data_IF_384020696296
#
_entry.id   IF_384020696296
#
_cell.length_a   1.000
_cell.length_b   1.000
_cell.length_c   1.000
_cell.angle_alpha   90.00
_cell.angle_beta   90.00
_cell.angle_gamma   90.00
#
_symmetry.space_group_name_H-M   'P 1'
#
loop_
_entity.id
_entity.type
_entity.pdbx_description
1 polymer ?
#
# COMPACT_ATOMS: atom_id res chain seq x y z
N UNK A 1 35.44 9.46 -5.51
CA UNK A 1 34.31 8.44 -6.31
C UNK A 1 33.14 8.51 -5.25
N UNK A 2 31.78 9.18 -5.84
CA UNK A 2 30.94 9.10 -5.27
C UNK A 2 29.65 8.07 -5.91
N UNK A 3 30.03 6.57 -5.82
CA UNK A 3 29.14 5.86 -5.85
C UNK A 3 27.62 6.69 -6.54
N UNK A 4 27.36 6.53 -7.94
CA UNK A 4 26.25 6.57 -8.37
C UNK A 4 25.43 5.93 -7.63
N UNK A 5 24.86 6.16 -6.85
CA UNK A 5 23.21 5.85 -5.97
C UNK A 5 22.21 5.35 -7.05
N UNK A 6 22.65 4.06 -7.43
CA UNK A 6 21.26 3.67 -8.42
C UNK A 6 20.30 3.45 -7.51
N UNK A 7 19.62 4.47 -8.46
CA UNK A 7 17.80 5.54 -7.90
C UNK A 7 17.24 3.95 -7.29
N UNK A 8 16.70 3.43 -6.39
CA UNK A 8 16.54 2.19 -6.24
C UNK A 8 14.62 2.58 -6.17
N UNK A 9 14.09 2.17 -7.15
CA UNK A 9 12.87 2.22 -6.97
C UNK A 9 12.40 1.59 -5.87
N UNK A 10 11.22 2.08 -5.13
CA UNK A 10 10.16 1.06 -4.34
C UNK A 10 10.32 -0.31 -4.51
N UNK A 11 9.76 -1.14 -4.35
CA UNK A 11 9.30 -2.65 -4.55
C UNK A 11 7.91 -2.03 -4.78
N UNK A 12 7.10 -3.19 -5.15
CA UNK A 12 5.99 -3.00 -4.99
C UNK A 12 5.04 -3.58 -3.73
N UNK A 13 4.10 -2.89 -3.02
CA UNK A 13 3.46 -3.44 -1.46
C UNK A 13 3.19 -5.19 -2.17
N UNK A 14 3.37 -5.55 -1.09
CA UNK A 14 2.80 -7.49 -1.06
C UNK A 14 1.70 -7.49 -1.03
N UNK A 15 0.63 -8.21 -1.15
CA UNK A 15 -0.32 -8.62 -0.75
C UNK A 15 -0.83 -10.40 -0.76
N UNK A 16 -1.51 -11.08 -0.80
CA UNK A 16 -1.65 -12.55 -0.33
C UNK A 16 -2.30 -13.25 -1.68
N UNK A 17 -2.42 -14.36 -2.05
CA UNK A 17 -2.73 -14.48 -3.30
C UNK A 17 -4.43 -14.68 -3.70
N UNK A 18 -5.19 -14.37 -2.45
CA UNK A 18 -6.39 -14.61 -2.06
C UNK A 18 -6.79 -12.98 -2.67
N UNK A 19 -5.72 -11.91 -2.02
CA UNK A 19 -6.17 -10.73 -2.40
C UNK A 19 -5.68 -9.68 -3.71
N UNK A 20 -4.48 -10.72 -4.44
CA UNK A 20 -4.07 -10.65 -5.61
C UNK A 20 -5.38 -10.84 -6.72
N UNK A 21 -6.12 -12.12 -5.87
CA UNK A 21 -7.72 -12.22 -7.27
C UNK A 21 -8.72 -11.24 -7.29
N UNK A 22 -9.02 -10.49 -5.61
CA UNK A 22 -9.34 -9.69 -5.68
C UNK A 22 -10.09 -9.41 -4.45
N UNK A 23 -9.80 -8.51 -3.90
CA UNK A 23 -10.21 -7.75 -2.52
C UNK A 23 -11.34 -7.37 -2.34
N UNK A 24 -12.10 -8.02 -1.17
CA UNK A 24 -13.55 -8.04 -1.03
C UNK A 24 -13.40 -8.87 0.25
N UNK A 25 -15.04 -8.38 0.79
CA UNK A 25 -15.02 -8.47 2.12
C UNK A 25 -14.33 -9.70 2.83
N UNK A 26 -14.15 -10.56 2.31
CA UNK A 26 -13.35 -12.28 3.06
C UNK A 26 -12.03 -11.89 3.47
N UNK A 27 -11.33 -10.55 2.57
CA UNK A 27 -10.13 -10.67 2.44
C UNK A 27 -9.57 -9.21 3.63
N UNK A 28 -10.65 -8.53 4.12
CA UNK A 28 -11.05 -7.65 5.24
C UNK A 28 -10.79 -8.39 6.59
N UNK A 29 -9.90 -8.16 7.61
CA UNK A 29 -9.78 -8.44 9.15
C UNK A 29 -10.22 -6.76 9.90
N UNK A 30 -11.76 -6.70 10.74
CA UNK A 30 -11.72 -5.71 11.50
C UNK A 30 -11.90 -4.65 10.70
N UNK A 31 -12.54 -4.39 9.66
CA UNK A 31 -12.61 -3.34 8.29
C UNK A 31 -11.22 -2.99 7.46
N UNK A 32 -10.21 -3.71 7.76
CA UNK A 32 -9.33 -3.32 6.88
C UNK A 32 -8.46 -4.43 6.03
N UNK A 33 -7.72 -3.93 5.29
CA UNK A 33 -7.07 -4.98 4.34
C UNK A 33 -5.25 -4.71 5.06
N UNK A 34 -5.15 -6.04 5.27
CA UNK A 34 -3.71 -6.04 5.58
C UNK A 34 -3.11 -6.07 4.44
N UNK A 35 -1.71 -5.26 4.29
CA UNK A 35 -0.77 -5.80 3.40
C UNK A 35 0.38 -5.79 3.63
N UNK A 36 2.01 -6.06 3.07
CA UNK A 36 3.21 -6.15 3.30
C UNK A 36 4.06 -5.09 2.84
N UNK A 37 4.92 -4.01 3.33
CA UNK A 37 5.87 -3.23 2.67
C UNK A 37 7.07 -3.66 2.98
N UNK A 38 8.14 -4.28 1.84
CA UNK A 38 9.61 -4.06 2.51
C UNK A 38 10.03 -3.01 2.28
N UNK A 39 10.61 -2.88 3.26
CA UNK A 39 11.22 -1.41 3.73
C UNK A 39 12.80 -1.73 3.72
N UNK A 40 13.43 -2.40 3.04
CA UNK A 40 15.21 -3.00 3.25
C UNK A 40 15.21 -2.24 1.69
N UNK A 41 14.43 -1.56 0.78
CA UNK A 41 14.89 -0.21 -0.36
C UNK A 41 15.09 1.04 0.10
N UNK A 42 15.81 0.87 1.15
CA UNK A 42 16.22 2.41 1.57
C UNK A 42 15.78 3.31 2.50
N UNK A 43 14.74 2.28 3.41
CA UNK A 43 14.29 2.95 4.38
C UNK A 43 15.15 3.17 6.18
N UNK A 44 15.13 3.65 6.74
CA UNK A 44 15.82 3.58 7.82
C UNK A 44 15.10 3.60 9.08
N UNK A 45 15.37 3.34 10.15
CA UNK A 45 14.64 3.09 11.58
C UNK A 45 14.31 4.29 11.67
N UNK A 46 12.72 4.69 11.84
CA UNK A 46 11.86 5.83 11.61
C UNK A 46 11.26 6.79 10.71
N UNK A 47 11.30 5.97 9.13
CA UNK A 47 10.96 6.38 8.53
C UNK A 47 9.67 6.28 7.93
N UNK A 48 9.09 7.37 7.59
CA UNK A 48 7.29 6.99 7.34
C UNK A 48 7.12 6.78 6.69
N UNK A 49 5.91 5.62 6.20
CA UNK A 49 5.49 4.94 4.94
C UNK A 49 3.93 5.60 5.02
N UNK A 50 3.93 5.97 4.18
CA UNK A 50 2.64 6.98 3.45
C UNK A 50 2.02 5.92 2.29
N UNK A 51 0.74 5.14 2.90
CA UNK A 51 -0.20 4.37 1.56
C UNK A 51 -0.78 5.45 0.53
N UNK A 52 -0.63 4.39 -0.60
CA UNK A 52 -1.17 5.42 -1.43
C UNK A 52 -2.73 4.31 -2.57
N UNK A 53 -4.09 4.79 -2.88
CA UNK A 53 -4.73 4.07 -3.37
C UNK A 53 -5.36 5.08 -4.47
N UNK A 54 -5.55 4.91 -5.72
CA UNK A 54 -5.83 5.39 -6.56
C UNK A 54 -6.84 4.45 -7.76
N UNK A 55 -7.90 5.14 -8.39
CA UNK A 55 -8.31 4.49 -9.28
C UNK A 55 -7.80 3.96 -10.97
N UNK A 56 -6.61 4.59 -10.92
CA UNK A 56 -5.90 4.47 -12.06
C UNK A 56 -4.70 4.81 -11.73
N UNK A 57 -3.39 4.43 -12.74
CA UNK A 57 -1.89 4.60 -12.40
C UNK A 57 -1.14 5.95 -12.47
N UNK A 58 -2.27 7.02 -12.45
CA UNK A 58 -2.17 8.47 -12.59
C UNK A 58 -3.05 9.38 -11.50
N UNK A 59 -4.04 8.74 -10.89
CA UNK A 59 -5.09 9.18 -9.86
C UNK A 59 -5.36 8.43 -8.63
N UNK A 60 -5.09 9.51 -7.66
CA UNK A 60 -5.35 8.60 -6.13
C UNK A 60 -4.89 9.70 -5.34
N UNK A 61 -5.65 9.09 -3.74
CA UNK A 61 -4.99 9.79 -2.77
C UNK A 61 -3.90 9.10 -1.72
N UNK A 62 -3.20 9.96 -1.01
CA UNK A 62 -2.30 9.37 0.12
C UNK A 62 -3.55 8.74 1.27
N UNK A 63 -3.81 7.85 2.30
CA UNK A 63 -4.56 7.99 2.98
C UNK A 63 -3.84 7.58 4.49
N UNK A 64 -4.74 7.60 5.32
CA UNK A 64 -4.93 7.21 7.04
C UNK A 64 -4.79 5.53 7.49
N UNK A 65 -4.27 5.32 8.18
CA UNK A 65 -2.66 5.71 8.87
C UNK A 65 -1.71 5.94 8.09
N UNK A 66 -0.74 6.94 8.34
CA UNK A 66 1.06 6.59 7.95
C UNK A 66 1.50 5.21 8.99
N UNK A 67 3.03 4.72 8.75
CA UNK A 67 3.16 3.57 9.09
C UNK A 67 4.64 4.24 9.83
N UNK A 68 5.25 3.81 10.79
CA UNK A 68 6.55 4.15 11.47
C UNK A 68 7.92 3.12 10.77
N UNK A 69 8.84 2.93 10.06
CA UNK A 69 9.51 1.70 9.85
C UNK A 69 10.35 1.53 11.38
N UNK A 70 10.07 0.50 12.32
CA UNK A 70 11.08 0.21 13.69
C UNK A 70 11.69 -0.23 13.63
N UNK A 71 11.94 -1.15 12.24
CA UNK A 71 12.96 -2.03 12.34
C UNK A 71 12.83 -2.21 10.79
N UNK A 72 14.01 -1.65 9.80
CA UNK A 72 14.49 -1.96 8.30
C UNK A 72 14.46 -3.09 8.19
N UNK A 73 15.00 -3.86 8.98
CA UNK A 73 15.58 -5.65 8.77
C UNK A 73 14.23 -6.68 8.78
N UNK A 74 12.91 -6.06 9.23
CA UNK A 74 11.95 -6.69 9.44
C UNK A 74 10.47 -6.46 8.10
N UNK A 75 9.96 -6.76 7.50
CA UNK A 75 8.62 -6.36 6.85
C UNK A 75 7.75 -5.63 7.21
N UNK A 76 7.34 -4.76 6.91
CA UNK A 76 6.64 -3.75 7.64
C UNK A 76 4.91 -4.11 7.21
N UNK A 77 4.34 -4.53 8.29
CA UNK A 77 2.90 -4.71 8.25
C UNK A 77 1.93 -3.34 8.12
N UNK A 78 1.15 -3.19 7.03
CA UNK A 78 0.47 -1.42 6.77
C UNK A 78 -1.00 -2.11 6.57
N UNK A 79 -1.62 -1.14 6.72
CA UNK A 79 -3.39 -1.73 6.75
C UNK A 79 -4.36 -0.53 5.97
N UNK A 80 -5.01 -1.05 4.92
CA UNK A 80 -5.76 0.29 3.75
C UNK A 80 -7.44 0.26 4.50
N UNK A 81 -8.11 1.06 5.27
CA UNK A 81 -9.23 1.17 5.84
C UNK A 81 -10.31 0.66 5.04
N UNK A 82 -11.19 0.34 4.96
CA UNK A 82 -12.41 -0.34 4.11
C UNK A 82 -13.31 1.31 3.73
N UNK A 83 -13.58 1.98 4.62
CA UNK A 83 -13.32 3.68 4.10
C UNK A 83 -12.63 4.10 2.92
N UNK A 84 -11.39 3.46 2.75
CA UNK A 84 -10.78 4.41 1.51
C UNK A 84 -10.72 3.31 0.16
N UNK A 85 -10.56 1.89 0.45
CA UNK A 85 -10.86 1.26 -0.36
C UNK A 85 -12.68 1.21 -0.85
N UNK A 86 -13.32 1.47 -0.35
CA UNK A 86 -14.65 2.02 -1.13
C UNK A 86 -15.03 3.12 -2.10
N UNK A 87 -13.86 4.13 -1.63
CA UNK A 87 -13.46 4.90 -3.00
C UNK A 87 -13.30 4.45 -4.23
N UNK A 88 -12.40 3.48 -4.37
CA UNK A 88 -11.95 2.99 -5.32
C UNK A 88 -12.94 1.18 -5.59
N UNK A 89 -14.31 0.95 -5.24
CA UNK A 89 -14.59 -0.16 -5.16
C UNK A 89 -15.05 -0.25 -6.37
N UNK A 90 -15.71 -2.08 -6.90
CA UNK A 90 -16.25 -2.06 -8.35
C UNK A 90 -15.42 -1.93 -9.46
N UNK A 91 -14.08 -1.52 -9.25
CA UNK A 91 -13.10 -1.46 -10.33
C UNK A 91 -11.75 -1.57 -9.74
N UNK A 92 -10.84 -2.07 -10.85
CA UNK A 92 -9.65 -2.29 -10.65
C UNK A 92 -9.22 -1.19 -10.02
N UNK A 93 -8.54 -1.38 -8.63
CA UNK A 93 -7.69 -0.28 -7.85
C UNK A 93 -6.22 -0.07 -8.13
N UNK A 94 -5.46 0.73 -7.90
CA UNK A 94 -4.01 0.69 -7.81
C UNK A 94 -3.71 0.89 -6.58
N UNK A 95 -2.55 0.41 -5.95
CA UNK A 95 -2.04 0.30 -4.70
C UNK A 95 -0.35 0.80 -4.70
N UNK A 96 -0.24 1.51 -3.53
CA UNK A 96 1.28 1.57 -3.43
C UNK A 96 1.87 2.64 -2.59
N UNK A 97 2.87 2.69 -1.92
CA UNK A 97 3.17 3.47 -1.29
C UNK A 97 4.24 4.29 -1.53
N UNK A 98 5.02 5.72 -0.38
CA UNK A 98 5.81 6.20 -0.55
C UNK A 98 6.71 6.55 1.04
N UNK A 99 8.02 6.87 0.93
CA UNK A 99 8.93 6.84 2.12
C UNK A 99 9.01 7.94 2.68
N UNK A 100 8.31 9.12 3.76
CA UNK A 100 9.27 9.84 4.28
C UNK A 100 8.92 11.44 2.51
N UNK A 101 7.81 11.14 2.19
CA UNK A 101 6.97 12.30 1.09
C UNK A 101 7.89 11.68 -0.25
N UNK A 102 8.55 10.92 -0.21
CA UNK A 102 9.38 10.26 -1.56
C UNK A 102 9.03 9.72 -2.53
N UNK A 103 9.64 9.14 -3.81
CA UNK A 103 8.67 8.48 -4.87
C UNK A 103 7.69 7.97 -4.53
N UNK A 104 6.77 7.81 -5.41
CA UNK A 104 5.26 6.44 -4.98
C UNK A 104 6.37 4.76 -5.77
N UNK A 105 6.12 3.94 -4.63
CA UNK A 105 6.48 2.30 -5.21
C UNK A 105 5.60 2.44 -6.74
N UNK A 106 6.17 1.48 -6.94
CA UNK A 106 5.77 0.34 -8.17
C UNK A 106 4.15 -0.07 -7.60
N UNK A 107 3.31 0.46 -8.21
CA UNK A 107 1.42 -0.15 -8.42
C UNK A 107 1.45 -1.54 -8.45
N UNK A 108 0.56 -1.63 -7.83
CA UNK A 108 -0.13 -2.79 -8.26
C UNK A 108 -1.44 -2.89 -8.03
N UNK A 109 -2.24 -3.57 -8.93
CA UNK A 109 -3.39 -3.22 -9.21
C UNK A 109 -3.92 -4.33 -9.17
N UNK A 110 -5.35 -4.66 -8.43
CA UNK A 110 -6.23 -5.46 -8.13
C UNK A 110 -7.89 -4.88 -8.29
N UNK A 111 -8.63 -6.32 -7.72
CA UNK A 111 -9.77 -5.68 -8.43
C UNK A 111 -10.36 -5.53 -6.97
N UNK A 112 -11.57 -4.41 -6.71
CA UNK A 112 -12.12 -4.19 -5.40
C UNK A 112 -13.21 -4.34 -5.28
N UNK A 113 -14.04 -5.28 -4.55
CA UNK A 113 -15.59 -5.42 -4.60
C UNK A 113 -16.13 -5.91 -3.44
N UNK A 114 -16.53 -4.64 -2.80
CA UNK A 114 -16.73 -4.74 -1.43
C UNK A 114 -18.10 -4.48 -1.07
N UNK A 115 -18.95 -5.27 0.07
CA UNK A 115 -20.12 -4.28 0.28
C UNK A 115 -20.40 -3.23 0.68
N UNK A 116 -21.44 -2.28 0.81
CA UNK A 116 -21.64 -1.18 1.52
C UNK A 116 -21.58 -1.56 2.95
N UNK A 117 -21.10 -1.34 3.97
CA UNK A 117 -21.31 -1.51 5.26
C UNK A 117 -23.07 -0.76 5.45
N UNK A 118 -23.94 -1.53 5.80
CA UNK A 118 -25.09 -1.29 6.47
C UNK A 118 -24.64 -0.38 7.62
N UNK A 119 -25.22 0.56 7.70
CA UNK A 119 -24.39 1.79 8.43
C UNK A 119 -25.61 1.56 10.47
#
# INVERSE_FOLDING_TARGET
MKADAKKLSLPPIAFTDDQRHEINDQTLENDELSAEVDPFFGSEQGDVVELWVGESRSSGDFVSPTYTVDDPSNVLVVSFRRIDLLKVNNKRAYFGYRVNGGELSTLVGIPVSLSESAG
#
